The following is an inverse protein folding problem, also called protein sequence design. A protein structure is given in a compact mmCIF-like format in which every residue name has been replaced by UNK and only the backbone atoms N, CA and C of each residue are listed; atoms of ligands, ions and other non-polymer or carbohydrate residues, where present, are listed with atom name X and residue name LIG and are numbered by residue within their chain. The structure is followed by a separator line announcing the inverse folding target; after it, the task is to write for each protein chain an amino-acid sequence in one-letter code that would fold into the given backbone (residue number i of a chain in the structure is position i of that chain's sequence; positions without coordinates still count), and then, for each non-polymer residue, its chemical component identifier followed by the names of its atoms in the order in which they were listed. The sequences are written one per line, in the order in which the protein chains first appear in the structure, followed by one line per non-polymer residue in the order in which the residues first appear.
data_IF_957410249521
#
_entry.id   IF_957410249521
#
_cell.length_a   1.000
_cell.length_b   1.000
_cell.length_c   1.000
_cell.angle_alpha   90.00
_cell.angle_beta   90.00
_cell.angle_gamma   90.00
#
_symmetry.space_group_name_H-M   'P 1'
#
loop_
_entity.id
_entity.type
_entity.pdbx_description
1 polymer ?
#
# COMPACT_ATOMS: atom_id res chain seq x y z
N UNK A 1 0.17 -0.58 -17.25
CA UNK A 1 0.48 -1.14 -15.86
C UNK A 1 0.64 -0.57 -15.07
N UNK A 2 0.82 -0.86 -13.53
CA UNK A 2 1.00 0.49 -12.46
C UNK A 2 2.75 0.77 -12.63
N UNK A 3 2.07 2.36 -12.06
CA UNK A 3 3.51 3.20 -11.81
C UNK A 3 4.16 2.32 -10.64
N UNK A 4 5.70 2.45 -10.67
CA UNK A 4 6.48 1.81 -10.07
C UNK A 4 6.46 2.10 -8.34
N UNK A 5 5.70 3.51 -8.05
CA UNK A 5 5.41 3.39 -6.99
C UNK A 5 4.06 2.91 -6.13
N UNK A 6 3.17 3.01 -6.93
CA UNK A 6 1.89 1.96 -6.53
C UNK A 6 2.39 0.36 -6.16
N UNK A 7 3.82 -0.09 -7.19
CA UNK A 7 4.15 -1.41 -6.98
C UNK A 7 4.77 -1.69 -5.68
N UNK A 8 5.89 -0.54 -5.26
CA UNK A 8 6.40 -0.09 -4.01
C UNK A 8 5.11 0.04 -2.37
N UNK A 9 4.36 0.75 -2.83
CA UNK A 9 3.54 0.83 -1.94
C UNK A 9 2.70 -0.71 -1.65
N UNK A 10 2.46 -1.76 -2.43
CA UNK A 10 1.80 -2.96 -2.03
C UNK A 10 3.31 -3.67 -1.40
N UNK A 11 4.25 -3.65 -1.79
CA UNK A 11 5.19 -4.85 -1.44
C UNK A 11 5.27 -4.03 0.46
N UNK A 12 5.91 -2.75 0.45
CA UNK A 12 5.48 -2.38 1.60
C UNK A 12 4.24 -2.68 2.20
N UNK A 13 2.91 -2.56 2.11
CA UNK A 13 2.00 -3.11 2.75
C UNK A 13 1.89 -4.37 2.99
N UNK A 14 2.56 -5.27 2.17
CA UNK A 14 2.65 -6.66 2.76
C UNK A 14 4.01 -6.99 3.56
N UNK A 15 4.88 -6.65 3.70
CA UNK A 15 5.94 -6.18 4.32
C UNK A 15 5.59 -5.78 6.30
N UNK A 16 4.73 -4.98 5.92
CA UNK A 16 4.06 -4.52 7.06
C UNK A 16 3.44 -5.55 7.97
N UNK A 17 2.63 -6.51 6.95
CA UNK A 17 1.74 -7.75 7.88
C UNK A 17 3.04 -8.45 8.56
N UNK A 18 4.27 -8.54 8.16
CA UNK A 18 4.45 -9.34 9.08
C UNK A 18 5.31 -8.95 10.61
N UNK A 19 4.76 -7.33 10.66
CA UNK A 19 4.40 -7.23 12.07
C UNK A 19 3.11 -7.51 12.85
N UNK A 20 1.95 -6.82 11.99
CA UNK A 20 0.71 -6.30 12.33
C UNK A 20 0.18 -7.43 11.13
N UNK A 21 -0.55 -8.45 11.42
CA UNK A 21 -1.42 -9.13 10.59
C UNK A 21 -2.89 -8.94 10.40
N UNK A 22 -3.65 -7.41 10.77
CA UNK A 22 -4.58 -6.67 10.53
C UNK A 22 -3.93 -5.63 9.55
N UNK A 23 -5.57 -5.04 9.46
CA UNK A 23 -5.24 -3.22 9.12
C UNK A 23 -5.85 -2.27 10.31
N UNK A 24 -5.36 -2.67 10.99
CA UNK A 24 -5.42 -1.69 12.45
C UNK A 24 -4.78 -0.75 12.70
N UNK A 25 -5.26 0.31 13.36
CA UNK A 25 -4.24 1.80 13.26
C UNK A 25 -2.88 1.86 13.67
N UNK A 26 -2.45 0.28 14.47
CA UNK A 26 -0.74 0.32 14.23
C UNK A 26 -0.25 -0.08 13.04
N UNK A 27 -0.62 -1.01 11.89
CA UNK A 27 -0.74 -1.25 10.53
C UNK A 27 -0.61 0.25 9.91
N UNK A 28 -1.51 1.01 9.64
CA UNK A 28 -1.51 2.40 9.02
C UNK A 28 -0.34 3.20 9.34
N UNK A 29 -0.14 2.96 10.91
CA UNK A 29 0.75 3.92 11.39
C UNK A 29 2.23 3.38 10.97
N UNK A 30 2.63 2.32 11.14
CA UNK A 30 3.67 1.90 10.26
C UNK A 30 4.01 1.98 8.50
N UNK A 31 2.62 1.57 8.04
CA UNK A 31 2.98 2.06 6.63
C UNK A 31 3.15 3.32 6.50
N UNK A 32 2.50 4.18 7.22
CA UNK A 32 2.85 5.98 7.37
C UNK A 32 4.29 6.48 7.95
N UNK A 33 4.85 5.61 8.89
CA UNK A 33 6.03 6.10 8.82
C UNK A 33 7.18 5.34 8.09
N UNK A 34 7.16 4.06 7.48
CA UNK A 34 7.82 3.66 6.14
C UNK A 34 7.92 4.53 4.92
N UNK A 35 6.10 4.94 4.87
CA UNK A 35 6.06 5.38 3.42
C UNK A 35 4.59 6.74 3.55
N UNK A 36 5.25 7.49 3.76
CA UNK A 36 4.59 9.15 4.32
C UNK A 36 3.33 9.54 3.96
N UNK A 37 3.71 9.02 1.88
CA UNK A 37 2.76 9.47 0.79
C UNK A 37 2.13 8.52 0.64
N UNK A 38 1.87 6.81 1.11
CA UNK A 38 0.99 6.12 0.86
C UNK A 38 -0.56 6.16 0.25
N UNK A 39 -0.91 7.00 0.91
CA UNK A 39 -2.52 7.26 1.08
C UNK A 39 -2.92 8.19 -0.27
N UNK A 40 -2.04 8.66 -1.35
CA UNK A 40 -1.86 8.67 -2.44
C UNK A 40 -1.77 7.59 -3.44
N UNK A 41 -0.62 6.35 -3.25
CA UNK A 41 -1.09 4.78 -3.90
C UNK A 41 -1.68 4.11 -3.54
N UNK A 42 -2.68 3.93 -2.07
CA UNK A 42 -3.52 3.68 -1.96
C UNK A 42 -5.37 4.06 -3.20
N UNK A 43 -5.38 5.56 -2.41
CA UNK A 43 -6.08 6.24 -3.61
C UNK A 43 -6.01 5.65 -5.17
N UNK A 44 -4.60 5.78 -5.45
CA UNK A 44 -4.95 5.22 -6.86
C UNK A 44 -5.03 3.45 -7.17
N UNK A 45 -4.61 3.16 -6.32
CA UNK A 45 -5.10 1.42 -6.62
C UNK A 45 -6.54 1.28 -6.20
N UNK A 46 -7.22 1.77 -5.19
CA UNK A 46 -8.94 2.20 -6.02
C UNK A 46 -9.67 2.48 -6.63
N UNK A 47 -8.83 3.10 -7.37
CA UNK A 47 -9.40 4.01 -8.63
C UNK A 47 -8.91 2.94 -10.05
N UNK A 48 -7.74 2.78 -10.10
CA UNK A 48 -7.01 2.14 -11.19
C UNK A 48 -7.15 0.01 -10.77
N UNK A 49 -7.20 -0.14 -9.68
CA UNK A 49 -6.75 -1.59 -9.73
C UNK A 49 -8.12 -2.09 -10.32
N UNK A 50 -8.99 -2.50 -10.72
CA UNK A 50 -9.98 -2.94 -11.58
C UNK A 50 -9.64 -3.28 -12.96
N UNK A 51 -9.17 -2.69 -13.47
CA UNK A 51 -8.42 -2.08 -14.87
C UNK A 51 -6.88 -2.93 -14.70
N UNK A 52 -6.26 -3.07 -14.05
CA UNK A 52 -4.77 -3.92 -14.21
C UNK A 52 -5.15 -5.15 -14.61
N UNK A 53 -4.87 -5.86 -15.41
CA UNK A 53 -4.64 -7.22 -15.54
C UNK A 53 -3.58 -7.67 -15.98
N UNK A 54 -3.49 -8.67 -14.65
CA UNK A 54 -2.19 -9.66 -15.11
C UNK A 54 -1.34 -9.73 -16.33
#
# INVERSE_FOLDING_TARGET
MAPLSVIDYVVIHELCHLKHQDHSSKFWSLVEYVMPDYKEKKKWLRENGGRLKL
#
